data_IF_213448288823
#
_entry.id   IF_213448288823
#
_cell.length_a   1.000
_cell.length_b   1.000
_cell.length_c   1.000
_cell.angle_alpha   90.00
_cell.angle_beta   90.00
_cell.angle_gamma   90.00
#
_symmetry.space_group_name_H-M   'P 1'
#
loop_
_entity.id
_entity.type
_entity.pdbx_description
1 polymer ?
#
# COMPACT_ATOMS: atom_id res chain seq x y z
N UNK A 1 27.34 6.16 28.09
CA UNK A 1 25.23 6.00 27.48
C UNK A 1 25.70 4.93 26.04
N UNK A 2 26.03 3.64 26.35
CA UNK A 2 26.17 2.95 24.35
C UNK A 2 24.77 2.77 24.42
N UNK A 3 25.01 3.46 22.79
CA UNK A 3 23.97 2.58 21.82
C UNK A 3 24.09 1.19 21.40
N UNK A 4 23.09 1.01 21.52
CA UNK A 4 22.75 -0.78 21.51
C UNK A 4 22.61 -0.92 19.86
N UNK A 5 23.92 -1.92 19.20
CA UNK A 5 23.71 -1.83 17.97
C UNK A 5 22.82 -3.22 17.93
N UNK A 6 22.24 -3.22 16.66
CA UNK A 6 21.54 -4.04 16.07
C UNK A 6 21.91 -5.37 15.99
N UNK A 7 21.13 -6.58 16.53
CA UNK A 7 22.07 -8.00 16.58
C UNK A 7 21.85 -8.38 15.18
N UNK A 8 22.93 -8.55 14.24
CA UNK A 8 23.43 -8.71 12.96
C UNK A 8 23.33 -10.43 13.12
N UNK A 9 22.60 -10.65 12.32
CA UNK A 9 23.03 -12.24 12.52
C UNK A 9 24.19 -12.86 11.67
N UNK A 10 24.29 -14.27 12.08
CA UNK A 10 26.28 -14.65 11.66
C UNK A 10 25.80 -14.58 9.78
N UNK A 11 24.60 -14.49 9.36
CA UNK A 11 24.17 -14.96 8.16
C UNK A 11 24.32 -13.61 7.26
N UNK A 12 24.15 -12.71 7.93
CA UNK A 12 24.13 -11.08 7.30
C UNK A 12 22.43 -10.70 6.89
N UNK A 13 21.37 -11.89 7.06
CA UNK A 13 20.05 -12.00 6.79
C UNK A 13 19.35 -10.82 8.22
N UNK A 14 18.32 -10.60 7.92
CA UNK A 14 17.71 -9.90 9.56
C UNK A 14 16.95 -10.97 10.08
N UNK A 15 17.14 -11.30 10.80
CA UNK A 15 16.34 -12.36 11.87
C UNK A 15 14.94 -12.23 11.34
N UNK A 16 14.35 -13.50 11.30
CA UNK A 16 12.96 -14.06 11.15
C UNK A 16 11.65 -12.70 12.00
N UNK A 17 11.35 -12.02 11.61
CA UNK A 17 10.64 -11.07 11.92
C UNK A 17 10.65 -9.74 11.89
N UNK A 18 12.18 -9.66 11.09
CA UNK A 18 12.55 -7.73 11.62
C UNK A 18 11.89 -7.23 11.06
N UNK A 19 11.51 -6.19 11.49
CA UNK A 19 10.92 -4.96 10.84
C UNK A 19 11.60 -3.73 10.49
N UNK A 20 11.96 -3.26 9.13
CA UNK A 20 12.89 -2.33 8.91
C UNK A 20 11.92 -0.99 8.06
N UNK A 21 12.60 -0.21 8.75
CA UNK A 21 11.75 0.85 8.35
C UNK A 21 12.88 1.74 6.55
N UNK A 22 12.02 1.80 6.03
CA UNK A 22 12.58 2.32 4.41
C UNK A 22 12.07 3.82 3.97
N UNK A 23 12.90 4.26 3.59
CA UNK A 23 12.05 5.90 3.13
C UNK A 23 12.22 5.56 1.46
N UNK A 24 11.02 5.82 0.80
CA UNK A 24 10.71 5.65 -0.40
C UNK A 24 9.89 6.82 -0.79
N UNK A 25 10.32 8.02 -1.99
CA UNK A 25 9.30 9.04 -2.32
C UNK A 25 9.55 9.94 -1.11
N UNK A 26 10.42 10.24 -0.24
CA UNK A 26 10.20 11.29 0.75
C UNK A 26 9.20 10.85 2.13
N UNK A 27 8.48 9.38 1.44
CA UNK A 27 7.59 8.69 2.56
C UNK A 27 8.19 7.67 3.34
N UNK A 28 7.64 7.47 4.56
CA UNK A 28 8.53 5.84 5.10
C UNK A 28 7.36 5.18 5.06
N UNK A 29 7.90 4.29 4.86
CA UNK A 29 7.66 2.23 4.79
C UNK A 29 7.90 1.72 5.64
N UNK A 30 7.36 0.66 5.90
CA UNK A 30 7.58 -0.49 7.16
C UNK A 30 7.71 -1.66 6.04
N UNK A 31 8.94 -2.44 6.09
CA UNK A 31 8.52 -3.59 5.41
C UNK A 31 9.24 -4.94 6.02
N UNK A 32 8.59 -6.33 6.22
CA UNK A 32 9.10 -7.02 6.90
C UNK A 32 8.27 -8.18 6.22
N UNK A 33 9.04 -9.93 6.73
CA UNK A 33 8.75 -10.79 6.63
C UNK A 33 7.84 -11.85 7.60
N UNK A 34 6.72 -12.18 7.42
CA UNK A 34 6.24 -12.85 8.24
C UNK A 34 5.31 -14.12 7.22
N UNK A 35 5.13 -15.41 7.96
CA UNK A 35 4.80 -17.15 7.14
C UNK A 35 5.11 -16.86 5.96
N UNK A 36 6.37 -16.75 5.42
CA UNK A 36 7.47 -16.98 4.48
C UNK A 36 6.65 -15.81 3.08
N UNK A 37 5.72 -15.06 3.82
CA UNK A 37 5.29 -13.87 3.12
C UNK A 37 6.01 -12.35 3.03
N UNK A 38 5.91 -11.15 2.40
CA UNK A 38 6.45 -10.45 2.20
C UNK A 38 5.59 -9.76 2.47
N UNK A 39 5.78 -8.71 3.48
CA UNK A 39 4.69 -7.23 4.02
C UNK A 39 5.15 -6.00 3.94
N UNK A 40 4.20 -5.00 3.24
CA UNK A 40 4.43 -3.68 2.69
C UNK A 40 3.28 -2.89 3.44
N UNK A 41 3.55 -1.95 4.36
CA UNK A 41 2.99 -1.10 5.40
C UNK A 41 3.62 0.60 5.37
N UNK A 42 2.82 1.29 4.25
CA UNK A 42 2.93 2.75 4.10
C UNK A 42 2.59 3.39 5.52
N UNK A 43 3.18 4.01 6.09
CA UNK A 43 3.07 5.29 6.70
C UNK A 43 2.13 6.38 6.20
N UNK A 44 2.79 6.74 5.41
CA UNK A 44 1.80 8.15 4.98
C UNK A 44 2.64 9.47 5.17
N UNK A 45 3.52 9.45 6.34
CA UNK A 45 4.44 10.36 6.64
C UNK A 45 5.42 10.95 5.67
N UNK A 46 5.98 11.62 5.84
CA UNK A 46 6.79 12.25 5.41
C UNK A 46 8.25 11.95 6.11
N UNK A 47 9.51 11.67 5.10
CA UNK A 47 10.74 11.17 5.82
C UNK A 47 10.87 12.53 6.97
N UNK A 48 10.84 12.51 8.16
CA UNK A 48 11.04 13.39 9.06
C UNK A 48 11.89 12.78 10.41
N UNK A 49 12.72 13.52 11.20
CA UNK A 49 13.28 12.49 12.47
C UNK A 49 11.81 12.30 13.07
N UNK A 50 10.93 12.84 13.16
CA UNK A 50 9.60 12.68 14.21
C UNK A 50 8.70 11.68 13.82
N UNK A 51 8.36 11.78 12.53
CA UNK A 51 8.01 10.76 11.62
C UNK A 51 8.72 9.40 11.68
N UNK A 52 9.71 9.39 11.67
CA UNK A 52 10.57 8.27 12.24
C UNK A 52 10.99 7.35 13.40
N UNK A 53 10.34 8.28 14.40
CA UNK A 53 9.89 7.69 15.80
C UNK A 53 8.59 7.10 15.52
N UNK A 54 7.61 7.38 14.83
CA UNK A 54 6.50 7.15 15.03
C UNK A 54 6.00 6.19 14.03
N UNK A 55 7.09 5.55 12.70
CA UNK A 55 7.27 4.69 11.82
C UNK A 55 7.90 3.35 12.88
N UNK A 56 9.15 3.90 14.05
CA UNK A 56 9.91 2.95 14.58
C UNK A 56 8.47 2.29 15.60
N UNK A 57 7.88 2.90 16.18
CA UNK A 57 6.92 2.65 17.26
C UNK A 57 6.07 1.59 16.60
N UNK A 58 5.40 1.74 15.19
CA UNK A 58 5.01 1.17 14.43
C UNK A 58 5.21 -0.12 14.35
N UNK A 59 6.57 -0.02 13.77
CA UNK A 59 7.42 -1.25 13.76
C UNK A 59 7.38 -2.08 15.02
N UNK A 60 7.50 -1.96 15.51
CA UNK A 60 8.25 -2.29 17.26
C UNK A 60 6.15 -2.96 17.40
N UNK A 61 5.56 -2.23 17.17
CA UNK A 61 4.31 -2.77 17.65
C UNK A 61 3.85 -4.03 16.92
N UNK A 62 4.40 -4.16 15.43
CA UNK A 62 4.26 -5.46 14.63
C UNK A 62 5.06 -6.44 15.07
N UNK A 63 6.73 -6.07 15.53
CA UNK A 63 7.16 -7.08 16.16
C UNK A 63 6.73 -7.92 17.39
N UNK A 64 5.96 -6.87 18.15
CA UNK A 64 5.40 -7.29 19.26
C UNK A 64 4.62 -8.13 18.92
N UNK A 65 3.74 -8.16 18.58
CA UNK A 65 2.16 -9.12 17.76
C UNK A 65 2.38 -10.17 16.92
N UNK A 66 3.76 -10.01 16.19
CA UNK A 66 3.91 -11.24 16.05
C UNK A 66 5.01 -12.22 16.78
N UNK A 67 5.78 -11.86 17.81
CA UNK A 67 6.32 -12.33 18.85
C UNK A 67 4.66 -13.13 19.61
N UNK A 68 3.85 -12.38 19.58
CA UNK A 68 2.96 -12.68 20.68
C UNK A 68 1.77 -13.13 19.71
N UNK A 69 1.94 -13.75 18.64
CA UNK A 69 0.89 -14.66 17.87
C UNK A 69 -0.08 -14.23 17.16
N UNK A 70 -0.41 -12.87 17.57
CA UNK A 70 -1.72 -11.91 17.30
C UNK A 70 -1.64 -11.18 15.65
N UNK A 71 -0.40 -11.75 14.75
CA UNK A 71 -0.30 -10.54 13.86
C UNK A 71 -1.70 -10.70 13.05
N UNK A 72 -2.41 -9.85 12.66
CA UNK A 72 -3.32 -9.44 11.40
C UNK A 72 -2.28 -9.48 9.92
N UNK A 73 -2.45 -10.36 9.98
CA UNK A 73 -2.14 -10.38 7.90
C UNK A 73 -2.82 -9.06 7.06
N UNK A 74 -3.65 -8.89 7.40
CA UNK A 74 -4.77 -7.81 6.43
C UNK A 74 -4.34 -6.26 6.63
N UNK A 75 -3.33 -6.36 7.74
CA UNK A 75 -2.61 -5.11 8.33
C UNK A 75 -3.46 -3.77 8.68
N UNK A 76 -4.59 -4.21 8.54
CA UNK A 76 -5.86 -3.50 8.58
C UNK A 76 -5.50 -2.48 10.10
N UNK A 77 -5.41 -2.94 10.79
CA UNK A 77 -4.88 -3.06 12.24
C UNK A 77 -3.83 -1.62 12.45
N UNK A 78 -2.93 -2.07 11.66
CA UNK A 78 -1.56 -0.93 11.77
C UNK A 78 -1.69 0.36 10.64
N UNK A 79 -2.11 0.17 9.94
CA UNK A 79 -2.78 0.88 8.76
C UNK A 79 -3.50 2.45 9.79
N UNK A 80 -2.84 3.82 9.93
CA UNK A 80 -3.18 4.64 10.25
C UNK A 80 -4.76 4.68 9.21
N UNK A 81 -5.63 4.74 10.09
CA UNK A 81 -6.68 5.21 9.25
C UNK A 81 -6.44 6.70 8.88
N UNK A 82 -6.23 7.00 8.03
CA UNK A 82 -6.50 8.58 7.53
C UNK A 82 -7.77 7.89 6.83
N UNK A 83 -8.36 9.11 7.77
CA UNK A 83 -9.94 9.34 7.61
C UNK A 83 -10.29 9.76 6.15
N UNK A 84 -9.43 9.53 5.18
CA UNK A 84 -9.22 10.02 3.93
C UNK A 84 -8.64 9.36 2.80
N UNK A 85 -9.54 7.85 2.64
CA UNK A 85 -9.10 7.47 0.85
C UNK A 85 -10.11 6.58 1.05
N UNK A 86 -11.50 6.43 1.01
CA UNK A 86 -11.79 5.79 0.21
C UNK A 86 -11.57 5.15 -0.79
N UNK A 87 -11.24 4.25 -1.09
CA UNK A 87 -11.23 3.25 -2.31
C UNK A 87 -11.70 2.00 -1.35
N UNK A 88 -12.56 2.17 -0.57
CA UNK A 88 -13.78 1.34 -1.49
C UNK A 88 -13.60 0.77 -2.52
N UNK A 89 -13.00 -0.09 -2.92
CA UNK A 89 -13.67 -0.68 -4.33
C UNK A 89 -15.31 -1.07 -4.60
N UNK A 90 -15.66 0.53 -4.96
CA UNK A 90 -16.56 0.89 -5.47
C UNK A 90 -16.44 -0.23 -6.67
N UNK A 91 -17.30 -1.16 -6.94
CA UNK A 91 -17.50 -1.77 -8.05
C UNK A 91 -18.21 -0.76 -9.04
N UNK A 92 -17.86 0.12 -8.94
CA UNK A 92 -18.60 1.02 -10.45
C UNK A 92 -17.75 0.25 -11.65
N UNK A 93 -18.62 -0.69 -11.88
CA UNK A 93 -18.82 -1.24 -13.39
C UNK A 93 -19.72 0.45 -14.29
N UNK A 94 -18.22 1.01 -14.07
CA UNK A 94 -18.59 1.82 -15.41
C UNK A 94 -19.20 0.79 -16.26
N UNK A 95 -20.09 1.30 -16.76
CA UNK A 95 -20.89 0.43 -18.17
C UNK A 95 -19.77 0.69 -19.29
N UNK A 96 -18.59 0.24 -19.46
CA UNK A 96 -18.24 0.78 -20.42
C UNK A 96 -19.00 0.05 -21.63
N UNK A 97 -19.14 1.32 -22.50
CA UNK A 97 -20.26 1.17 -23.27
C UNK A 97 -20.12 -0.05 -24.30
N UNK A 98 -20.70 -0.82 -24.71
CA UNK A 98 -20.28 -2.26 -25.49
C UNK A 98 -19.82 -1.70 -26.91
N UNK A 99 -18.55 -2.52 -27.56
CA UNK A 99 -18.13 -2.43 -28.77
C UNK A 99 -19.41 -1.52 -29.80
N UNK A 100 -20.86 -2.65 -29.36
CA UNK A 100 -22.14 -1.82 -30.24
C UNK A 100 -22.81 -0.64 -30.33
N UNK A 101 -22.50 -0.27 -28.93
CA UNK A 101 -22.88 1.60 -28.69
C UNK A 101 -21.66 2.02 -29.07
N UNK A 102 -20.46 2.16 -28.98
CA UNK A 102 -19.34 2.82 -29.48
C UNK A 102 -19.32 2.77 -31.22
N UNK A 103 -20.09 1.59 -31.69
CA UNK A 103 -20.00 1.56 -33.57
C UNK A 103 -21.39 2.29 -33.98
N UNK A 104 -22.34 2.24 -33.06
CA UNK A 104 -23.71 2.92 -33.26
C UNK A 104 -23.21 4.46 -32.98
N UNK A 105 -22.70 5.30 -32.31
CA UNK A 105 -22.46 6.44 -32.32
C UNK A 105 -21.37 7.00 -33.26
N UNK A 106 -20.55 6.42 -33.57
CA UNK A 106 -19.85 6.47 -34.84
C UNK A 106 -20.11 6.76 -35.97
N UNK A 107 -21.19 5.62 -36.45
CA UNK A 107 -22.17 5.69 -37.34
C UNK A 107 -22.82 6.74 -37.71
N UNK A 108 -23.54 7.27 -36.92
CA UNK A 108 -24.19 8.38 -36.66
C UNK A 108 -23.45 10.26 -36.76
N UNK A 109 -22.24 9.74 -36.33
CA UNK A 109 -21.19 11.13 -36.71
C UNK A 109 -21.14 10.89 -37.88
N UNK A 110 -21.17 9.87 -38.59
CA UNK A 110 -20.66 9.65 -40.34
C UNK A 110 -21.95 9.22 -41.15
N UNK A 111 -22.84 9.83 -40.66
CA UNK A 111 -23.95 9.64 -41.75
C UNK A 111 -23.83 10.82 -42.76
N UNK A 112 -23.64 11.09 -44.30
CA UNK A 112 -23.15 11.65 -44.79
C UNK A 112 -24.81 12.39 -45.07
N UNK A 113 -24.87 13.75 -44.72
CA UNK A 113 -25.95 14.31 -45.17
C UNK A 113 -26.06 14.55 -46.63
N UNK A 114 -26.59 13.78 -47.66
CA UNK A 114 -26.59 13.83 -48.66
C UNK A 114 -28.02 13.88 -48.59
N UNK A 115 -28.08 15.46 -49.33
CA UNK A 115 -29.48 16.40 -49.66
C UNK A 115 -29.60 15.41 -50.83
N UNK A 116 -30.82 14.75 -50.99
CA UNK A 116 -31.82 14.56 -51.99
C UNK A 116 -32.06 16.04 -53.29
N UNK A 117 -31.46 16.11 -53.99
CA UNK A 117 -31.59 17.11 -55.32
C UNK A 117 -32.91 16.72 -55.96
#
# INVERSE_FOLDING_TARGET
MALSKAQKTPSGKAPKGTVQILSSHDRLQIRFRYGGKRHYLSVGLPDTPTNRVVAEYKAKQIELDIIAGHFDETLTKYKLQAALSTTESNNQTQAVPSLTELWERYCEVRKPVVKAG
#
